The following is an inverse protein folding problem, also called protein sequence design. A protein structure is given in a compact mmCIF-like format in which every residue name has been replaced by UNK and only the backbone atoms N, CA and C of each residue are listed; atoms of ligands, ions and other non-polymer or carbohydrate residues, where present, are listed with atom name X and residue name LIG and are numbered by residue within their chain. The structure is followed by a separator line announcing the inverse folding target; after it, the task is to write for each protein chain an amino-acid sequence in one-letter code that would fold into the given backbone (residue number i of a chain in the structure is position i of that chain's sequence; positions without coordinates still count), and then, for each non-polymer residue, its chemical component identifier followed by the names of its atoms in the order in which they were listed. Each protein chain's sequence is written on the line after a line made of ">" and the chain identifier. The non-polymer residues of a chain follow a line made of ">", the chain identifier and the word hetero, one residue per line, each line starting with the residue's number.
data_IF_762218568034
#
_entry.id   IF_762218568034
#
_cell.length_a   1.000
_cell.length_b   1.000
_cell.length_c   1.000
_cell.angle_alpha   90.00
_cell.angle_beta   90.00
_cell.angle_gamma   90.00
#
_symmetry.space_group_name_H-M   'P 1'
#
loop_
_entity.id
_entity.type
_entity.pdbx_description
1 polymer ?
#
# COMPACT_ATOMS: atom_id res chain seq x y z
N UNK A 1 -8.50 5.62 -6.76
CA UNK A 1 -9.15 6.13 -6.14
C UNK A 1 -10.27 5.21 -7.27
N UNK A 2 -11.87 4.88 -6.65
CA UNK A 2 -13.16 4.01 -7.48
C UNK A 2 -13.49 5.82 -8.34
N UNK A 3 -14.03 6.06 -9.56
CA UNK A 3 -14.62 6.87 -10.14
C UNK A 3 -15.53 7.33 -9.42
N UNK A 4 -15.44 8.64 -9.09
CA UNK A 4 -16.44 8.98 -8.36
C UNK A 4 -16.03 9.77 -6.73
N UNK A 5 -15.15 9.78 -6.33
CA UNK A 5 -14.70 10.46 -5.28
C UNK A 5 -14.81 11.89 -5.41
N UNK A 6 -15.85 12.34 -4.69
CA UNK A 6 -15.68 13.91 -4.56
C UNK A 6 -14.50 14.65 -4.33
N UNK A 7 -14.76 16.08 -4.37
CA UNK A 7 -13.58 17.30 -4.13
C UNK A 7 -12.71 16.68 -5.06
N UNK A 8 -12.43 15.98 -6.21
CA UNK A 8 -11.26 15.47 -6.74
C UNK A 8 -10.05 14.85 -5.99
N UNK A 9 -9.98 13.99 -4.89
CA UNK A 9 -9.22 13.17 -4.36
C UNK A 9 -8.57 14.16 -3.18
N UNK A 10 -9.08 15.81 -2.92
CA UNK A 10 -8.39 16.40 -2.18
C UNK A 10 -8.82 15.90 -0.40
N UNK A 11 -7.55 16.29 0.24
CA UNK A 11 -7.76 16.19 1.48
C UNK A 11 -8.10 17.61 2.06
N UNK A 12 -9.32 18.31 1.70
CA UNK A 12 -9.99 19.76 2.08
C UNK A 12 -9.96 19.76 3.50
N UNK A 13 -9.54 21.19 4.13
CA UNK A 13 -8.77 21.95 3.18
C UNK A 13 -7.19 22.18 2.53
N UNK A 14 -6.78 21.13 2.84
CA UNK A 14 -5.18 21.05 2.25
C UNK A 14 -5.00 20.47 0.62
N UNK A 15 -4.23 21.06 -0.09
CA UNK A 15 -4.03 21.00 -1.64
C UNK A 15 -3.38 19.72 -1.43
N UNK A 16 -3.78 18.64 -1.10
CA UNK A 16 -3.14 17.40 -0.71
C UNK A 16 -4.31 16.01 -1.95
N UNK A 17 -3.57 15.84 -2.36
CA UNK A 17 -4.34 14.73 -3.17
C UNK A 17 -3.90 13.06 -3.10
N UNK A 18 -4.77 11.70 -3.19
CA UNK A 18 -4.32 11.18 -2.43
C UNK A 18 -4.74 9.65 -3.50
N UNK A 19 -4.01 9.26 -4.26
CA UNK A 19 -4.60 8.37 -5.07
C UNK A 19 -5.23 8.31 -6.72
N UNK A 20 -5.02 9.44 -6.77
CA UNK A 20 -5.46 10.07 -7.93
C UNK A 20 -4.09 10.79 -8.49
N UNK A 21 -3.72 10.70 -9.74
CA UNK A 21 -2.98 11.38 -10.07
C UNK A 21 -3.04 11.77 -11.37
N UNK A 22 -4.48 11.50 -11.94
CA UNK A 22 -4.37 12.19 -13.29
C UNK A 22 -4.82 13.76 -13.25
N UNK A 23 -4.94 14.69 -14.30
CA UNK A 23 -5.80 16.25 -14.27
C UNK A 23 -7.14 15.92 -14.33
N UNK A 24 -8.15 16.49 -13.81
CA UNK A 24 -9.55 16.60 -14.59
C UNK A 24 -9.31 17.57 -15.43
N UNK A 25 -10.53 17.94 -15.97
CA UNK A 25 -10.76 18.75 -17.32
C UNK A 25 -11.81 19.73 -16.79
N UNK A 26 -12.21 19.63 -15.13
CA UNK A 26 -12.85 20.61 -14.69
C UNK A 26 -12.25 21.77 -14.35
N UNK A 27 -13.05 23.08 -15.17
CA UNK A 27 -12.29 24.27 -14.07
C UNK A 27 -12.35 24.65 -13.30
N UNK A 28 -12.85 24.36 -12.08
CA UNK A 28 -13.04 24.17 -10.22
C UNK A 28 -11.65 23.35 -10.20
N UNK A 29 -11.17 22.49 -10.81
CA UNK A 29 -9.68 21.90 -10.62
C UNK A 29 -8.49 22.80 -9.91
N UNK A 30 -8.22 22.79 -8.98
CA UNK A 30 -6.79 23.72 -8.63
C UNK A 30 -5.64 22.54 -8.83
N UNK A 31 -4.59 23.28 -9.04
CA UNK A 31 -3.27 22.07 -9.15
C UNK A 31 -2.77 21.43 -7.76
N UNK A 32 -2.54 19.97 -7.54
CA UNK A 32 -2.70 19.61 -5.50
C UNK A 32 -0.81 20.10 -5.53
N UNK A 33 -0.49 20.92 -4.61
CA UNK A 33 0.75 20.98 -3.61
C UNK A 33 1.52 19.70 -3.44
N UNK A 34 1.14 18.60 -3.00
CA UNK A 34 1.51 17.32 -2.47
C UNK A 34 0.59 16.59 -3.38
N UNK A 35 1.39 15.45 -3.86
CA UNK A 35 0.62 13.87 -3.83
C UNK A 35 0.57 12.91 -3.02
N UNK A 36 -0.01 11.78 -2.53
CA UNK A 36 0.02 11.19 -1.55
C UNK A 36 -0.64 9.54 -2.33
N UNK A 37 0.62 8.71 -2.19
CA UNK A 37 0.48 7.28 -2.60
C UNK A 37 -0.13 6.48 -1.62
N UNK A 38 -1.01 5.69 -1.36
CA UNK A 38 -1.20 5.07 0.10
C UNK A 38 -0.35 3.06 0.03
N UNK A 39 -1.28 2.80 -1.34
CA UNK A 39 -0.90 1.66 -1.86
C UNK A 39 -1.05 1.30 -3.57
N UNK A 40 0.04 0.32 -4.02
CA UNK A 40 -0.29 -0.01 -5.20
C UNK A 40 -0.93 -0.93 -6.09
N UNK A 41 -2.20 -0.79 -5.57
CA UNK A 41 -3.32 -1.14 -6.61
C UNK A 41 -3.97 -0.56 -7.67
N UNK A 42 -3.95 -0.63 -8.91
CA UNK A 42 -3.99 -0.76 -10.16
C UNK A 42 -4.99 0.53 -10.10
N UNK A 43 -6.33 0.84 -9.52
CA UNK A 43 -6.96 1.87 -8.76
C UNK A 43 -6.63 2.70 -8.62
N UNK A 44 -5.57 2.57 -7.45
CA UNK A 44 -4.64 3.58 -7.01
C UNK A 44 -3.72 4.24 -7.07
N UNK A 45 -3.23 3.70 -8.30
CA UNK A 45 -2.03 4.21 -9.28
C UNK A 45 -2.26 5.22 -10.94
N UNK A 46 -3.69 5.51 -10.65
CA UNK A 46 -4.21 6.10 -11.77
C UNK A 46 -3.81 7.44 -12.61
N UNK A 47 -3.00 7.76 -13.19
CA UNK A 47 -2.47 8.73 -13.85
C UNK A 47 -0.57 8.50 -13.60
N UNK A 48 -0.16 8.03 -12.69
CA UNK A 48 1.30 7.69 -12.73
C UNK A 48 2.09 6.95 -13.78
N UNK A 49 1.45 6.47 -14.89
CA UNK A 49 2.20 6.05 -15.85
C UNK A 49 1.94 6.96 -16.85
N UNK A 50 1.60 8.04 -17.16
CA UNK A 50 1.45 9.55 -17.87
C UNK A 50 2.93 10.07 -17.50
N UNK A 51 3.98 10.11 -18.95
CA UNK A 51 5.57 10.54 -18.71
C UNK A 51 5.20 12.35 -18.45
N UNK A 52 4.18 13.02 -18.62
CA UNK A 52 4.11 13.92 -18.41
C UNK A 52 3.48 14.50 -17.26
N UNK A 53 3.46 13.29 -16.31
CA UNK A 53 3.84 13.56 -14.70
C UNK A 53 5.00 13.90 -13.84
N UNK A 54 4.79 15.19 -13.72
CA UNK A 54 6.09 15.60 -12.72
C UNK A 54 6.08 15.95 -11.23
N UNK A 55 5.34 15.52 -10.66
CA UNK A 55 4.77 15.85 -9.05
C UNK A 55 5.51 15.43 -8.25
N UNK A 56 5.78 15.75 -6.88
CA UNK A 56 5.80 15.09 -5.59
C UNK A 56 5.10 14.05 -5.29
N UNK A 57 5.40 12.84 -5.15
CA UNK A 57 4.53 11.57 -4.07
C UNK A 57 5.77 11.09 -2.94
N UNK A 58 4.16 11.35 -1.67
CA UNK A 58 4.81 10.50 -0.85
C UNK A 58 3.91 8.85 -1.08
N UNK A 59 5.17 8.40 -0.50
CA UNK A 59 4.36 6.98 -0.23
C UNK A 59 5.42 6.10 0.94
N UNK A 60 5.17 4.86 0.76
CA UNK A 60 5.89 4.15 1.99
C UNK A 60 7.00 3.33 1.31
N UNK A 61 8.42 2.93 1.87
CA UNK A 61 9.61 2.64 1.01
C UNK A 61 9.18 1.45 0.21
N UNK A 62 8.13 0.32 0.81
CA UNK A 62 7.47 -0.57 -0.19
C UNK A 62 6.54 -0.07 -0.97
N UNK A 63 5.42 0.89 -1.16
CA UNK A 63 4.85 1.37 -2.42
C UNK A 63 5.97 1.70 -3.63
N UNK A 64 7.00 2.55 -2.92
CA UNK A 64 8.06 2.82 -4.20
C UNK A 64 8.59 1.80 -4.94
N UNK A 65 9.04 0.89 -4.22
CA UNK A 65 9.82 -0.59 -4.32
C UNK A 65 9.35 -1.23 -5.25
N UNK A 66 7.89 -1.80 -4.45
CA UNK A 66 6.75 -2.24 -5.76
C UNK A 66 5.63 -1.49 -6.72
N UNK A 67 6.05 -0.30 -6.81
CA UNK A 67 6.33 0.81 -7.97
C UNK A 67 6.80 0.91 -9.38
N UNK A 68 8.20 1.29 -8.79
CA UNK A 68 9.18 1.35 -9.91
C UNK A 68 9.31 -0.46 -10.22
N UNK A 69 9.41 -1.44 -9.24
CA UNK A 69 9.60 -3.01 -10.10
C UNK A 69 8.30 -3.75 -10.85
N UNK A 70 7.22 -2.71 -11.26
CA UNK A 70 5.69 -3.27 -11.21
C UNK A 70 6.45 -3.42 -13.25
N UNK A 71 5.74 -4.94 -13.27
CA UNK A 71 5.98 -5.01 -14.79
C UNK A 71 4.34 -5.64 -15.23
N UNK A 72 3.46 -5.26 -15.85
CA UNK A 72 1.98 -5.65 -16.76
C UNK A 72 2.17 -6.83 -17.22
N UNK A 73 1.32 -7.88 -16.99
CA UNK A 73 0.86 -9.00 -17.03
C UNK A 73 1.67 -9.63 -18.66
N UNK A 74 1.27 -8.96 -19.77
CA UNK A 74 1.65 -9.01 -20.65
C UNK A 74 3.19 -8.82 -20.94
N UNK A 75 3.72 -8.01 -20.86
CA UNK A 75 4.84 -7.76 -20.68
C UNK A 75 5.35 -8.44 -19.90
N UNK A 76 5.72 -8.59 -19.28
CA UNK A 76 6.12 -10.08 -18.26
C UNK A 76 6.40 -11.44 -19.12
N UNK A 77 5.05 -11.63 -19.14
CA UNK A 77 5.24 -12.95 -20.03
C UNK A 77 5.59 -12.70 -21.57
N UNK A 78 5.68 -11.98 -22.34
CA UNK A 78 6.60 -11.30 -23.35
C UNK A 78 8.26 -11.48 -23.27
N UNK A 79 8.58 -10.84 -22.33
CA UNK A 79 9.74 -10.97 -21.69
C UNK A 79 10.51 -12.38 -20.85
N UNK A 80 9.54 -13.22 -20.04
CA UNK A 80 9.74 -14.32 -19.67
C UNK A 80 10.14 -14.98 -20.73
N UNK A 81 8.92 -14.97 -21.71
CA UNK A 81 9.30 -16.28 -22.96
C UNK A 81 10.34 -15.38 -23.98
N UNK A 82 11.10 -14.64 -23.73
CA UNK A 82 12.11 -13.80 -24.85
C UNK A 82 11.93 -13.19 -26.17
N UNK A 83 10.19 -13.31 -25.79
CA UNK A 83 9.47 -12.11 -27.07
C UNK A 83 9.90 -10.66 -27.07
N UNK A 84 10.53 -10.10 -25.50
CA UNK A 84 11.16 -9.07 -25.55
C UNK A 84 12.56 -9.06 -25.09
N UNK A 85 13.18 -8.47 -25.71
CA UNK A 85 14.96 -8.24 -25.03
C UNK A 85 14.92 -7.48 -23.65
N UNK A 86 13.82 -6.70 -23.23
CA UNK A 86 13.99 -5.68 -22.19
C UNK A 86 12.42 -5.94 -21.14
N UNK A 87 12.70 -5.75 -19.72
CA UNK A 87 11.76 -5.50 -19.14
C UNK A 87 10.85 -4.33 -19.31
N UNK A 88 9.47 -4.07 -19.58
CA UNK A 88 8.56 -3.26 -19.47
C UNK A 88 8.21 -2.66 -18.81
N UNK A 89 8.79 -1.64 -17.69
CA UNK A 89 8.15 -0.56 -16.19
C UNK A 89 7.64 0.77 -16.53
N UNK A 90 6.48 0.49 -16.59
CA UNK A 90 5.62 1.61 -17.09
C UNK A 90 5.99 3.08 -15.75
N UNK A 91 6.44 2.54 -14.86
CA UNK A 91 6.48 3.45 -13.88
C UNK A 91 7.85 4.18 -13.50
N UNK A 92 8.81 3.53 -14.34
CA UNK A 92 10.07 3.63 -14.12
C UNK A 92 10.28 5.28 -14.81
N UNK A 93 10.06 6.05 -15.24
CA UNK A 93 10.03 7.42 -15.97
C UNK A 93 10.28 8.44 -14.45
N UNK A 94 9.36 7.63 -13.37
CA UNK A 94 9.20 8.30 -12.12
C UNK A 94 10.07 7.93 -10.93
N UNK A 95 11.45 7.43 -11.24
CA UNK A 95 12.89 7.29 -10.94
C UNK A 95 13.70 7.12 -12.20
N UNK A 96 15.04 8.46 -12.08
CA UNK A 96 15.92 8.26 -13.26
C UNK A 96 17.05 8.49 -11.88
N UNK A 97 18.14 7.17 -12.49
CA UNK A 97 19.72 7.93 -11.64
C UNK A 97 20.46 8.76 -12.13
N UNK A 98 21.10 9.14 -11.75
CA UNK A 98 21.82 10.15 -12.10
C UNK A 98 22.77 9.36 -13.07
N UNK A 99 22.33 10.03 -14.64
CA UNK A 99 23.23 9.60 -15.89
C UNK A 99 23.36 10.96 -16.45
N UNK A 100 25.08 10.69 -17.20
CA UNK A 100 25.48 11.98 -17.55
C UNK A 100 24.84 11.87 -19.26
N UNK A 101 24.50 12.77 -19.38
CA UNK A 101 23.84 12.75 -21.32
C UNK A 101 25.17 12.84 -22.14
N UNK A 102 25.35 11.93 -22.93
CA UNK A 102 26.36 12.34 -23.80
C UNK A 102 27.19 13.44 -24.54
N UNK A 103 25.97 13.77 -25.35
CA UNK A 103 25.50 15.19 -26.15
C UNK A 103 25.48 16.38 -25.37
N UNK A 104 25.09 16.67 -24.23
CA UNK A 104 25.04 17.69 -23.58
C UNK A 104 26.27 18.31 -22.28
N UNK A 105 26.69 16.66 -21.89
CA UNK A 105 27.64 16.75 -20.84
C UNK A 105 26.90 17.26 -19.54
N UNK A 106 25.43 17.35 -19.52
CA UNK A 106 24.49 17.16 -18.29
C UNK A 106 24.14 16.16 -17.86
N UNK A 107 24.11 16.36 -16.34
CA UNK A 107 23.76 15.10 -15.29
C UNK A 107 21.81 15.13 -15.35
N UNK A 108 21.38 13.99 -15.78
CA UNK A 108 20.03 14.42 -15.84
C UNK A 108 19.48 13.21 -14.50
N UNK A 109 18.63 13.19 -13.60
CA UNK A 109 18.16 12.75 -12.47
C UNK A 109 16.91 13.17 -12.01
N UNK A 110 16.22 12.42 -11.57
CA UNK A 110 14.63 12.38 -10.90
C UNK A 110 14.31 11.67 -9.76
N UNK A 111 13.76 12.08 -9.14
CA UNK A 111 13.08 11.22 -8.25
C UNK A 111 11.90 11.82 -7.75
N UNK A 112 10.51 11.19 -8.32
CA UNK A 112 9.10 12.11 -8.01
C UNK A 112 8.59 11.34 -6.89
N UNK A 113 9.10 10.17 -6.12
CA UNK A 113 8.52 9.64 -5.19
C UNK A 113 9.15 9.57 -3.76
N UNK A 114 8.69 10.38 -3.01
CA UNK A 114 9.36 10.73 -1.53
C UNK A 114 8.75 9.41 -0.52
N UNK A 115 9.84 8.66 -0.40
CA UNK A 115 9.54 7.28 0.69
C UNK A 115 9.81 7.88 1.97
N UNK A 116 8.47 8.15 2.85
CA UNK A 116 8.35 8.30 4.48
C UNK A 116 8.69 7.09 5.54
N UNK A 117 9.07 6.84 6.34
CA UNK A 117 9.29 6.30 7.53
C UNK A 117 7.77 5.89 8.01
N UNK A 118 7.26 4.50 8.66
CA UNK A 118 6.05 4.77 9.32
C UNK A 118 6.33 5.46 10.97
N UNK A 119 5.42 5.62 11.60
CA UNK A 119 5.00 6.82 12.52
C UNK A 119 6.08 7.65 12.45
N UNK A 120 6.44 8.49 12.22
CA UNK A 120 7.67 9.66 12.09
C UNK A 120 7.08 10.54 11.74
N UNK A 121 6.62 11.47 12.16
CA UNK A 121 6.43 12.64 12.03
C UNK A 121 7.01 13.97 11.15
N UNK A 122 6.63 13.86 9.85
CA UNK A 122 7.55 14.57 8.70
C UNK A 122 6.96 15.91 8.41
N UNK A 123 7.96 17.20 8.68
CA UNK A 123 7.09 18.19 8.07
C UNK A 123 6.84 18.65 6.82
N UNK A 124 6.13 18.94 6.29
CA UNK A 124 6.22 19.54 4.39
C UNK A 124 5.81 20.97 4.44
N UNK A 125 6.31 21.42 3.72
CA UNK A 125 5.57 22.75 3.02
C UNK A 125 5.06 22.63 2.03
N UNK A 126 3.43 22.62 2.12
CA UNK A 126 2.50 23.09 0.87
C UNK A 126 2.30 24.13 0.24
N UNK A 127 2.58 25.29 1.09
CA UNK A 127 2.82 26.64 0.30
C UNK A 127 3.61 27.64 1.25
N UNK A 128 3.71 29.08 1.02
CA UNK A 128 4.44 29.88 2.05
C UNK A 128 3.87 30.44 3.04
N UNK A 129 2.69 29.70 3.27
CA UNK A 129 2.02 30.14 4.52
C UNK A 129 1.43 28.98 5.35
N UNK A 130 1.89 27.58 4.63
CA UNK A 130 0.91 26.32 5.16
C UNK A 130 1.95 25.38 5.04
N UNK A 131 1.98 25.11 6.60
CA UNK A 131 3.18 23.43 6.57
C UNK A 131 2.37 22.71 7.20
N UNK A 132 2.41 21.36 7.13
CA UNK A 132 1.79 20.32 7.82
C UNK A 132 2.61 19.19 8.09
N UNK A 133 2.31 18.54 8.89
CA UNK A 133 3.08 17.35 9.67
C UNK A 133 2.42 16.14 9.50
N UNK A 134 2.73 15.59 8.28
CA UNK A 134 2.30 14.10 7.35
C UNK A 134 3.03 12.95 8.38
N UNK A 135 2.84 12.18 8.49
CA UNK A 135 2.50 10.56 9.18
C UNK A 135 2.21 9.51 8.83
N UNK A 136 3.19 8.48 8.06
CA UNK A 136 2.64 7.29 7.58
C UNK A 136 2.36 6.51 8.86
N UNK A 137 0.80 5.84 8.57
CA UNK A 137 0.57 4.79 9.80
C UNK A 137 0.15 3.16 8.87
N UNK A 138 1.09 2.64 9.25
CA UNK A 138 0.08 0.89 9.07
C UNK A 138 -1.41 1.03 8.28
N UNK A 139 -1.80 0.46 7.61
CA UNK A 139 -3.07 0.26 6.75
C UNK A 139 -3.65 -1.27 7.29
N UNK A 140 -3.05 -2.39 7.02
CA UNK A 140 -3.18 -4.07 7.09
C UNK A 140 -4.11 -4.08 6.04
N UNK A 141 -3.73 -3.56 5.18
CA UNK A 141 -4.44 -3.93 3.63
C UNK A 141 -2.89 -4.89 2.54
N UNK A 142 -2.22 -4.48 1.89
CA UNK A 142 -1.50 -5.26 1.50
C UNK A 142 0.05 -4.41 1.68
N UNK A 143 1.26 -5.11 1.37
CA UNK A 143 2.41 -4.96 1.53
C UNK A 143 2.59 -3.17 1.29
N UNK A 144 3.27 -1.89 2.17
CA UNK A 144 3.87 -0.85 1.84
C UNK A 144 2.29 -0.20 1.73
N UNK A 145 1.08 -0.59 2.41
CA UNK A 145 -0.37 -0.05 2.57
C UNK A 145 0.03 1.06 3.73
N UNK A 146 -0.55 2.36 3.18
CA UNK A 146 -0.30 2.93 4.49
C UNK A 146 -1.78 4.26 4.35
N UNK A 147 -2.28 4.42 5.74
CA UNK A 147 -3.00 5.51 5.76
C UNK A 147 -2.13 6.57 6.42
N UNK A 148 -2.82 8.02 6.16
CA UNK A 148 -2.06 9.19 6.52
C UNK A 148 -2.77 9.97 7.29
N UNK A 149 -2.31 10.32 7.84
CA UNK A 149 -2.44 11.32 9.50
C UNK A 149 -1.36 12.70 9.21
N UNK A 150 -2.28 13.83 8.70
CA UNK A 150 -2.09 14.82 8.26
C UNK A 150 -2.27 16.34 9.56
N UNK A 151 -1.50 16.87 10.29
CA UNK A 151 -1.62 17.77 11.15
C UNK A 151 -1.54 19.00 10.76
N UNK A 152 -2.05 20.21 10.53
CA UNK A 152 -1.83 21.11 10.50
C UNK A 152 -2.83 22.32 10.94
N UNK A 153 -2.87 23.30 10.34
CA UNK A 153 -3.33 24.81 10.41
C UNK A 153 -4.08 24.65 10.19
N UNK A 154 -4.72 24.02 9.38
CA UNK A 154 -6.33 24.11 9.12
C UNK A 154 -7.23 23.06 8.88
N UNK A 155 -6.33 22.69 10.04
CA UNK A 155 -7.29 21.01 10.38
C UNK A 155 -5.81 19.94 10.37
N UNK A 156 -6.60 18.48 11.25
CA UNK A 156 -6.47 17.59 11.40
C UNK A 156 -7.09 16.51 10.68
N UNK A 157 -6.30 15.37 9.24
CA UNK A 157 -7.21 14.87 8.96
C UNK A 157 -6.65 13.73 8.59
N UNK A 158 -7.22 12.14 9.19
CA UNK A 158 -7.02 10.88 8.57
C UNK A 158 -7.35 10.36 7.32
N UNK A 159 -6.74 9.98 6.55
CA UNK A 159 -7.04 9.12 5.58
C UNK A 159 -6.40 7.85 5.25
N UNK A 160 -7.26 6.95 5.07
CA UNK A 160 -7.15 5.92 5.54
C UNK A 160 -6.62 5.30 4.58
N UNK A 161 -6.85 5.33 3.18
CA UNK A 161 -6.49 4.48 2.47
C UNK A 161 -7.28 3.59 1.96
N UNK A 162 -6.87 2.15 1.70
CA UNK A 162 -7.93 0.83 1.48
C UNK A 162 -7.16 0.54 3.13
N UNK A 163 -8.53 -0.24 4.16
CA UNK A 163 -7.66 -0.40 5.42
C UNK A 163 -8.58 -1.64 5.77
N UNK A 164 -7.98 -2.80 6.33
CA UNK A 164 -8.34 -3.69 6.83
C UNK A 164 -8.40 -3.67 8.32
N UNK A 165 -9.49 -2.69 8.55
CA UNK A 165 -9.68 -2.53 10.35
C UNK A 165 -10.46 -3.57 11.23
N UNK A 166 -9.25 -5.23 11.72
CA UNK A 166 -9.80 -6.17 12.41
C UNK A 166 -9.60 -5.86 13.89
N UNK A 167 -10.16 -6.60 14.88
CA UNK A 167 -9.69 -6.25 16.16
C UNK A 167 -8.31 -6.02 16.67
N UNK A 168 -7.41 -6.81 16.40
CA UNK A 168 -6.31 -6.94 16.69
C UNK A 168 -5.51 -6.28 15.99
N UNK A 169 -5.65 -5.55 15.24
CA UNK A 169 -5.02 -4.27 14.49
C UNK A 169 -5.54 -3.21 15.30
N UNK A 170 -6.51 -2.75 15.25
CA UNK A 170 -7.36 -2.11 16.37
C UNK A 170 -6.65 -1.37 17.38
N UNK A 171 -6.48 -2.35 18.46
CA UNK A 171 -5.23 -2.89 19.04
C UNK A 171 -4.25 -1.69 18.80
N UNK A 172 -3.56 -2.14 17.70
CA UNK A 172 -2.31 -1.73 17.47
C UNK A 172 -2.26 -0.51 17.22
N UNK A 173 -3.22 0.09 17.02
CA UNK A 173 -4.00 1.52 16.59
C UNK A 173 -3.90 2.55 18.50
N UNK A 174 -5.18 1.63 18.85
CA UNK A 174 -4.97 2.42 20.79
C UNK A 174 -3.59 2.51 21.19
N UNK A 175 -2.60 1.85 21.02
CA UNK A 175 -1.50 1.57 21.62
C UNK A 175 0.30 2.65 20.98
N UNK A 176 -0.72 3.39 19.33
CA UNK A 176 0.82 4.16 18.98
C UNK A 176 0.79 5.86 19.19
N UNK A 177 1.54 5.72 19.50
CA UNK A 177 2.02 7.22 19.97
C UNK A 177 1.52 8.24 18.97
N UNK A 178 1.82 8.28 17.86
CA UNK A 178 1.27 9.36 17.27
C UNK A 178 -0.30 9.29 17.45
N UNK A 179 -0.93 8.14 17.58
CA UNK A 179 -2.60 8.13 17.39
C UNK A 179 -2.84 8.57 18.99
N UNK A 180 -2.37 8.38 19.89
CA UNK A 180 -2.49 8.38 21.10
C UNK A 180 -3.62 9.62 21.98
N UNK A 181 -3.10 10.92 20.82
CA UNK A 181 -3.40 11.85 21.46
C UNK A 181 -4.99 12.28 21.08
N UNK A 182 -5.44 10.91 20.04
CA UNK A 182 -6.77 11.63 19.19
C UNK A 182 -7.45 10.04 19.80
N UNK A 183 -7.35 9.32 20.71
CA UNK A 183 -7.73 8.32 21.47
C UNK A 183 -8.36 8.65 22.74
N UNK A 184 -9.70 8.44 23.12
CA UNK A 184 -10.18 9.13 24.48
C UNK A 184 -9.96 8.39 25.83
N UNK A 185 -9.58 8.70 26.82
CA UNK A 185 -8.97 7.73 27.48
C UNK A 185 -9.80 6.66 28.41
N UNK A 186 -9.62 5.18 28.43
CA UNK A 186 -9.81 3.76 28.67
C UNK A 186 -10.54 4.44 29.86
N UNK A 187 -10.97 5.20 30.75
CA UNK A 187 -11.34 5.63 32.45
C UNK A 187 -12.68 6.31 31.95
N UNK A 188 -13.72 5.68 32.83
CA UNK A 188 -14.90 6.19 32.77
C UNK A 188 -15.12 6.42 34.26
N UNK A 189 -15.07 7.58 35.37
CA UNK A 189 -15.44 8.10 36.26
C UNK A 189 -16.88 8.43 37.08
N UNK A 190 -17.19 7.63 37.86
CA UNK A 190 -18.66 7.18 38.27
C UNK A 190 -18.68 8.24 39.18
N UNK A 191 -18.29 9.47 39.37
CA UNK A 191 -19.18 10.89 40.03
C UNK A 191 -19.49 11.56 38.73
N UNK A 192 -20.68 12.41 39.32
CA UNK A 192 -21.25 13.26 38.25
C UNK A 192 -20.49 14.67 38.10
N UNK A 193 -20.27 14.95 36.69
CA UNK A 193 -20.50 16.06 35.96
C UNK A 193 -19.84 16.26 34.86
N UNK A 194 -20.58 16.20 33.68
CA UNK A 194 -20.22 16.80 32.70
C UNK A 194 -18.72 16.41 31.66
N UNK A 195 -19.16 15.97 30.68
CA UNK A 195 -18.72 15.75 29.24
C UNK A 195 -17.43 15.56 28.88
N UNK A 196 -16.34 16.64 29.63
CA UNK A 196 -14.80 16.52 29.30
C UNK A 196 -13.66 16.06 29.15
N UNK A 197 -14.00 15.15 30.41
CA UNK A 197 -13.00 14.09 30.60
C UNK A 197 -12.86 12.56 29.55
N UNK A 198 -13.93 12.29 28.97
CA UNK A 198 -14.22 11.66 27.95
C UNK A 198 -13.79 11.90 26.69
N UNK A 199 -13.25 13.43 26.46
CA UNK A 199 -12.73 13.56 25.45
C UNK A 199 -11.13 13.36 24.89
N UNK A 200 -10.44 13.01 23.42
CA UNK A 200 -9.39 13.03 22.98
C UNK A 200 -8.80 13.98 23.70
N UNK A 201 -7.12 14.04 23.16
CA UNK A 201 -6.44 15.40 23.81
C UNK A 201 -6.27 16.34 22.61
N UNK A 202 -6.90 15.81 21.57
CA UNK A 202 -7.13 16.53 20.17
C UNK A 202 -8.13 15.72 19.31
N UNK A 203 -9.05 16.08 18.28
CA UNK A 203 -10.06 16.06 17.31
C UNK A 203 -9.34 15.98 15.57
N UNK A 204 -9.93 14.63 15.44
CA UNK A 204 -9.71 15.07 14.27
C UNK A 204 -11.07 15.47 13.31
N UNK A 205 -10.60 16.70 12.23
CA UNK A 205 -11.47 17.49 12.06
C UNK A 205 -12.22 16.60 10.62
N UNK A 206 -11.52 15.69 9.89
CA UNK A 206 -11.94 14.81 9.08
C UNK A 206 -11.71 13.41 9.09
N UNK A 207 -12.29 12.35 9.07
CA UNK A 207 -11.72 11.04 8.31
C UNK A 207 -12.04 10.40 6.86
N UNK A 208 -11.11 10.78 6.17
CA UNK A 208 -11.67 9.87 4.75
C UNK A 208 -11.32 8.15 4.60
N UNK A 209 -12.26 7.48 5.09
CA UNK A 209 -12.52 6.50 5.39
C UNK A 209 -13.08 5.22 4.44
N UNK A 210 -12.30 3.99 4.52
CA UNK A 210 -12.14 3.11 3.68
C UNK A 210 -13.83 2.31 3.65
N UNK A 211 -14.38 2.35 2.55
CA UNK A 211 -16.00 1.91 2.99
C UNK A 211 -16.57 1.14 2.05
N UNK A 212 -15.50 0.17 1.39
CA UNK A 212 -15.34 -0.97 0.69
C UNK A 212 -16.68 -2.08 1.23
N UNK A 213 -16.19 -1.94 2.43
CA UNK A 213 -17.28 -3.15 3.45
C UNK A 213 -18.51 -2.68 3.83
N UNK A 214 -19.20 -1.10 3.75
CA UNK A 214 -20.19 -0.63 4.46
C UNK A 214 -21.30 -1.12 4.28
N UNK A 215 -21.32 -1.97 2.97
CA UNK A 215 -22.81 -2.47 2.97
C UNK A 215 -22.67 -4.19 3.11
N UNK A 216 -21.68 -4.81 3.73
CA UNK A 216 -21.51 -6.39 4.13
C UNK A 216 -22.28 -6.17 5.38
N UNK A 217 -23.28 -7.06 5.17
CA UNK A 217 -23.96 -7.74 6.29
C UNK A 217 -23.79 -8.80 7.07
N UNK A 218 -22.92 -9.42 6.73
CA UNK A 218 -22.41 -10.73 6.99
C UNK A 218 -20.86 -10.38 7.81
N UNK A 219 -20.36 -10.89 9.03
CA UNK A 219 -19.27 -11.57 9.33
C UNK A 219 -18.31 -11.75 8.57
N UNK A 220 -17.37 -10.76 8.38
CA UNK A 220 -16.09 -11.03 7.87
C UNK A 220 -15.35 -11.94 8.87
N UNK A 221 -14.79 -12.77 8.04
CA UNK A 221 -13.40 -13.83 9.33
C UNK A 221 -12.76 -12.93 8.92
N UNK A 222 -11.27 -12.87 10.46
CA UNK A 222 -10.35 -11.95 10.46
C UNK A 222 -9.43 -12.85 9.70
N UNK A 223 -8.27 -12.08 9.71
CA UNK A 223 -7.05 -12.82 8.16
C UNK A 223 -6.56 -14.08 9.43
N UNK A 224 -6.32 -13.70 10.79
CA UNK A 224 -6.03 -15.66 11.02
C UNK A 224 -6.93 -17.09 10.65
N UNK A 225 -8.10 -16.07 10.77
CA UNK A 225 -9.40 -17.63 10.72
C UNK A 225 -9.49 -17.62 9.29
N UNK A 226 -9.14 -16.88 8.32
CA UNK A 226 -9.35 -17.16 6.75
C UNK A 226 -7.74 -17.72 6.95
N UNK A 227 -6.87 -17.85 7.13
CA UNK A 227 -5.52 -18.39 6.69
C UNK A 227 -5.57 -19.80 7.41
N UNK A 228 -6.36 -19.69 8.35
CA UNK A 228 -6.50 -21.14 9.33
C UNK A 228 -7.04 -22.23 8.46
N UNK A 229 -8.65 -21.64 8.08
CA UNK A 229 -9.10 -22.31 7.29
C UNK A 229 -8.87 -23.01 5.79
N UNK A 230 -8.25 -21.92 5.23
CA UNK A 230 -7.55 -22.37 4.11
C UNK A 230 -6.35 -23.68 4.11
N UNK A 231 -5.44 -23.43 5.58
CA UNK A 231 -4.68 -24.07 5.54
C UNK A 231 -5.36 -25.51 6.53
N UNK A 232 -5.84 -25.77 7.01
CA UNK A 232 -6.90 -26.76 7.27
C UNK A 232 -7.45 -27.69 5.81
N UNK A 233 -8.12 -26.92 4.86
CA UNK A 233 -8.67 -27.28 3.59
C UNK A 233 -7.43 -27.64 2.73
N UNK A 234 -6.08 -27.32 2.56
CA UNK A 234 -5.07 -27.73 2.04
C UNK A 234 -4.43 -29.07 3.09
N UNK A 235 -4.23 -29.14 3.62
CA UNK A 235 -4.16 -29.94 5.07
C UNK A 235 -4.77 -31.63 4.52
N UNK A 236 -6.34 -31.53 3.92
CA UNK A 236 -7.05 -32.44 3.26
C UNK A 236 -6.59 -33.28 1.97
N UNK A 237 -5.84 -32.36 1.75
CA UNK A 237 -5.26 -33.31 0.25
C UNK A 237 -4.33 -34.57 0.67
N UNK A 238 -3.80 -35.01 -0.47
CA UNK A 238 -2.52 -36.41 -0.36
C UNK A 238 -1.29 -34.90 -0.06
N UNK A 239 -0.39 -35.63 0.87
CA UNK A 239 1.21 -35.02 1.11
C UNK A 239 1.84 -34.34 -0.41
N UNK A 240 1.38 -35.23 -1.43
CA UNK A 240 2.32 -34.63 -2.69
C UNK A 240 1.41 -33.28 -4.12
N UNK A 241 0.55 -33.56 -3.00
CA UNK A 241 -0.82 -32.66 -4.24
C UNK A 241 0.17 -31.29 -4.42
N UNK A 242 0.30 -30.54 -5.10
CA UNK A 242 0.80 -29.23 -5.99
C UNK A 242 -0.12 -28.30 -5.65
N UNK A 243 -0.38 -27.55 -4.84
CA UNK A 243 -1.05 -26.30 -4.66
C UNK A 243 -0.51 -24.84 -5.92
N UNK A 244 -1.75 -24.50 -6.59
CA UNK A 244 -1.06 -23.21 -6.95
C UNK A 244 -2.05 -22.12 -7.15
N UNK A 245 -1.47 -20.98 -6.17
CA UNK A 245 -1.64 -19.72 -5.22
C UNK A 245 -1.91 -18.82 -5.82
N UNK A 246 -3.03 -18.04 -6.28
CA UNK A 246 -3.42 -17.62 -7.08
C UNK A 246 -3.74 -15.96 -6.52
N UNK A 247 -2.19 -15.44 -6.38
CA UNK A 247 -1.90 -13.93 -6.09
C UNK A 247 -2.69 -13.10 -7.10
N UNK A 248 -3.51 -12.20 -7.49
CA UNK A 248 -3.01 -11.59 -8.79
C UNK A 248 -2.94 -10.18 -8.70
N UNK A 249 -3.12 -9.42 -7.67
CA UNK A 249 -2.89 -8.16 -6.70
C UNK A 249 -2.15 -8.74 -5.56
N UNK A 250 -2.25 -7.28 -5.09
CA UNK A 250 -1.21 -7.87 -3.58
C UNK A 250 -2.14 -8.08 -2.45
N UNK A 251 -1.88 -8.40 -1.30
CA UNK A 251 -2.70 -8.65 0.15
C UNK A 251 -3.04 -10.08 0.17
N UNK A 252 -2.35 -11.05 -0.17
CA UNK A 252 -2.62 -12.21 0.02
C UNK A 252 -1.00 -12.95 1.13
N UNK A 253 -0.24 -11.96 1.27
CA UNK A 253 0.92 -12.55 1.76
C UNK A 253 0.88 -12.94 3.24
N UNK A 254 0.00 -12.97 3.90
CA UNK A 254 -0.69 -13.55 4.94
C UNK A 254 -1.08 -15.17 5.63
N UNK A 255 -1.42 -15.58 4.20
CA UNK A 255 -2.04 -16.08 3.60
C UNK A 255 -0.84 -17.31 2.93
N UNK A 256 0.26 -16.65 1.97
CA UNK A 256 1.47 -17.07 2.34
C UNK A 256 2.08 -17.16 2.97
N UNK A 257 2.21 -16.68 4.24
CA UNK A 257 2.99 -17.01 5.57
C UNK A 257 2.27 -18.25 6.59
N UNK A 258 0.84 -18.22 6.42
CA UNK A 258 -0.15 -19.22 6.86
C UNK A 258 0.61 -20.53 5.82
N UNK A 259 0.44 -20.85 4.95
CA UNK A 259 0.91 -22.00 3.90
C UNK A 259 2.23 -22.23 4.39
N UNK A 260 3.19 -21.34 4.07
CA UNK A 260 4.72 -21.61 4.76
C UNK A 260 5.04 -22.30 5.93
N UNK A 261 4.48 -21.59 6.87
CA UNK A 261 4.63 -21.89 8.27
C UNK A 261 3.84 -23.73 9.18
N UNK A 262 2.76 -23.68 8.01
CA UNK A 262 2.00 -25.16 8.44
C UNK A 262 2.25 -26.10 7.83
N UNK A 263 2.91 -26.10 6.55
CA UNK A 263 3.39 -27.58 5.90
C UNK A 263 4.73 -26.84 5.82
N UNK A 264 5.69 -26.21 6.63
CA UNK A 264 7.04 -25.97 6.82
C UNK A 264 7.59 -26.08 5.33
N UNK A 265 7.24 -25.69 4.44
CA UNK A 265 7.62 -25.26 3.49
C UNK A 265 7.68 -23.70 2.43
N UNK A 266 8.83 -23.99 1.52
CA UNK A 266 8.97 -21.98 0.86
C UNK A 266 7.58 -22.02 0.00
N UNK A 267 7.78 -21.50 -0.77
CA UNK A 267 6.68 -20.79 -1.66
C UNK A 267 7.62 -20.92 -2.88
N UNK A 268 7.11 -21.35 -4.09
CA UNK A 268 7.97 -20.76 -5.12
C UNK A 268 7.23 -19.32 -5.53
N UNK A 269 8.22 -18.55 -6.10
CA UNK A 269 7.50 -17.14 -6.50
C UNK A 269 8.35 -17.07 -8.33
N UNK A 270 7.33 -16.91 -8.87
CA UNK A 270 8.38 -16.40 -10.09
C UNK A 270 9.30 -15.20 -10.21
N UNK A 271 10.14 -14.82 -11.07
CA UNK A 271 11.09 -13.85 -11.26
C UNK A 271 10.73 -12.63 -10.67
N UNK A 272 9.34 -12.40 -11.48
CA UNK A 272 9.08 -11.05 -10.66
C UNK A 272 8.49 -10.90 -9.61
N UNK A 273 7.59 -11.78 -8.92
CA UNK A 273 7.13 -12.05 -7.76
C UNK A 273 8.10 -12.22 -6.63
N UNK A 274 9.06 -12.83 -6.86
CA UNK A 274 10.55 -13.06 -5.96
C UNK A 274 11.05 -11.74 -5.86
N UNK A 275 11.49 -11.06 -6.92
CA UNK A 275 12.02 -10.00 -7.27
C UNK A 275 11.27 -8.44 -6.15
N UNK A 276 10.12 -8.13 -6.72
CA UNK A 276 9.05 -7.89 -5.51
C UNK A 276 9.41 -8.01 -4.15
N UNK A 277 8.86 -8.98 -3.65
CA UNK A 277 9.00 -9.79 -2.49
C UNK A 277 10.17 -9.27 -1.58
N UNK A 278 11.44 -9.82 -2.44
CA UNK A 278 12.61 -9.80 -1.75
C UNK A 278 13.04 -8.07 -1.63
N UNK A 279 12.63 -7.47 -1.95
CA UNK A 279 13.03 -6.19 -1.92
C UNK A 279 12.02 -5.28 -0.63
N UNK A 280 10.92 -5.88 -0.44
CA UNK A 280 9.77 -5.28 0.71
C UNK A 280 10.85 -5.81 2.28
N UNK A 281 10.09 -4.77 3.05
CA UNK A 281 9.93 -4.53 4.75
C UNK A 281 10.24 -5.75 5.52
N UNK A 282 9.18 -6.80 4.95
CA UNK A 282 8.76 -7.61 5.73
C UNK A 282 10.12 -9.04 5.73
N UNK A 283 10.57 -9.54 6.64
CA UNK A 283 11.90 -10.05 7.07
C UNK A 283 11.25 -11.68 6.59
N UNK A 284 9.60 -12.00 6.82
CA UNK A 284 8.83 -13.44 7.14
C UNK A 284 8.85 -13.71 5.55
N UNK A 285 8.26 -12.58 4.63
CA UNK A 285 7.98 -12.87 3.79
C UNK A 285 9.10 -13.62 3.01
N UNK A 286 10.01 -12.55 2.96
CA UNK A 286 11.62 -12.98 2.10
C UNK A 286 12.13 -14.17 2.50
N UNK A 287 11.70 -14.54 3.91
CA UNK A 287 12.32 -15.99 4.05
C UNK A 287 11.79 -17.32 3.45
N UNK A 288 10.38 -17.36 3.14
CA UNK A 288 9.37 -18.14 2.68
C UNK A 288 9.68 -18.43 1.33
N UNK A 289 10.51 -17.58 0.46
CA UNK A 289 10.27 -17.83 -1.17
C UNK A 289 11.13 -18.08 -1.47
N UNK A 290 11.33 -19.02 -2.71
CA UNK A 290 12.09 -19.17 -3.52
C UNK A 290 11.33 -19.65 -5.02
N UNK A 291 13.24 -19.23 -5.81
CA UNK A 291 13.23 -19.34 -7.15
C UNK A 291 12.99 -20.79 -7.96
N UNK A 292 13.16 -22.29 -7.05
CA UNK A 292 13.52 -23.35 -7.61
C UNK A 292 11.92 -24.13 -6.95
N UNK A 293 11.53 -24.28 -8.46
CA UNK A 293 9.95 -24.93 -8.33
C UNK A 293 9.74 -26.43 -7.88
N UNK A 294 10.71 -26.80 -7.90
CA UNK A 294 11.32 -28.12 -7.28
C UNK A 294 11.44 -28.44 -6.04
N UNK A 295 11.54 -27.29 -4.91
CA UNK A 295 12.13 -27.56 -4.10
C UNK A 295 10.73 -27.44 -3.13
N UNK A 296 9.73 -26.87 -3.93
CA UNK A 296 8.17 -26.66 -3.26
C UNK A 296 7.08 -27.23 -3.85
N UNK A 297 6.06 -27.78 -2.86
CA UNK A 297 4.81 -28.17 -3.69
C UNK A 297 3.46 -26.63 -3.91
N UNK A 298 4.52 -25.64 -3.53
CA UNK A 298 3.49 -24.28 -3.59
C UNK A 298 3.68 -23.25 -4.46
N UNK A 299 3.03 -23.52 -5.29
CA UNK A 299 3.12 -22.54 -6.40
C UNK A 299 2.40 -20.70 -6.44
N UNK A 300 3.22 -19.81 -5.79
CA UNK A 300 2.47 -18.51 -6.90
C UNK A 300 2.13 -17.96 -8.34
N UNK A 301 0.83 -17.91 -8.73
CA UNK A 301 0.78 -18.06 -9.74
C UNK A 301 0.03 -16.69 -10.18
N UNK A 302 -0.27 -16.31 -10.86
CA UNK A 302 -0.81 -14.88 -11.32
C UNK A 302 -1.56 -15.71 -12.53
N UNK A 303 -3.45 -15.10 -12.92
CA UNK A 303 -4.32 -15.57 -14.05
C UNK A 303 -3.99 -16.60 -14.14
N UNK A 304 -4.08 -17.46 -13.27
CA UNK A 304 -4.46 -19.01 -13.98
C UNK A 304 -3.31 -19.81 -14.70
N UNK A 305 -2.25 -18.74 -15.17
CA UNK A 305 -0.85 -19.25 -16.23
C UNK A 305 -0.25 -19.68 -15.45
N UNK A 306 -0.14 -21.29 -15.19
CA UNK A 306 1.00 -21.99 -15.04
C UNK A 306 1.95 -22.09 -16.14
N UNK A 307 3.14 -21.12 -15.83
CA UNK A 307 4.15 -21.54 -16.61
C UNK A 307 4.66 -23.27 -16.75
N UNK A 308 4.47 -23.40 -17.96
CA UNK A 308 5.07 -25.11 -18.23
C UNK A 308 6.51 -24.77 -18.55
N UNK A 309 7.65 -24.85 -17.47
CA UNK A 309 8.76 -25.65 -17.90
C UNK A 309 8.45 -26.89 -18.38
#
# INVERSE_FOLDING_TARGET
>A
MPPGVPHFSFLDPYRIRVDDFTTPRDPSYESPALYLLSHTHSDHVAGLNAKSFGSRVICSADSKHMLLNYEAACDRIAFDNGGKAEKTKPYSHLKIDPMLVSDTREWVYRDLLRPLPLNTPTELELSADVTVTLTLIDANHCPGAVMFLVEGPLGNILHTGDLRAETCFLETLTRNPCLQKYIPPPVSFSYETLSDREKPLRTLDAIHLDTACLLVHHDILSKEEACEGLVKLMALFPPLTRFFVNCWTWGYEDILKAVGRAFNSKIHGDRYKYTIYMGTSDPSLRCLLTKDPSSTQFMLVKDGIVATE
#
